data_IF_447102836209
#
_entry.id   IF_447102836209
#
_cell.length_a   1.000
_cell.length_b   1.000
_cell.length_c   1.000
_cell.angle_alpha   90.00
_cell.angle_beta   90.00
_cell.angle_gamma   90.00
#
_symmetry.space_group_name_H-M   'P 1'
#
loop_
_entity.id
_entity.type
_entity.pdbx_description
1 polymer ?
#
# COMPACT_ATOMS: atom_id res chain seq x y z
N UNK A 1 -37.98 -9.03 -11.57
CA UNK A 1 -36.98 -8.36 -12.21
C UNK A 1 -36.15 -7.96 -10.94
N UNK A 2 -34.48 -8.74 -10.31
CA UNK A 2 -34.01 -8.65 -9.34
C UNK A 2 -32.68 -7.38 -10.02
N UNK A 3 -33.16 -6.09 -9.09
CA UNK A 3 -31.76 -5.51 -9.43
C UNK A 3 -30.27 -6.07 -9.43
N UNK A 4 -29.43 -5.74 -10.47
CA UNK A 4 -27.95 -6.22 -10.96
C UNK A 4 -27.26 -5.34 -9.53
N UNK A 5 -27.38 -5.14 -8.18
CA UNK A 5 -26.78 -4.34 -7.44
C UNK A 5 -25.81 -5.18 -6.28
N UNK A 6 -26.47 -6.55 -6.13
CA UNK A 6 -25.86 -7.30 -5.46
C UNK A 6 -24.11 -8.01 -5.32
N UNK A 7 -23.88 -8.46 -7.00
CA UNK A 7 -22.73 -9.07 -7.29
C UNK A 7 -21.49 -8.67 -6.60
N UNK A 8 -21.25 -7.45 -6.68
CA UNK A 8 -20.20 -6.64 -6.39
C UNK A 8 -19.75 -6.37 -5.17
N UNK A 9 -20.13 -6.83 -4.14
CA UNK A 9 -20.30 -6.54 -2.74
C UNK A 9 -19.59 -8.13 -2.04
N UNK A 10 -19.90 -8.74 -2.86
CA UNK A 10 -19.65 -10.24 -2.57
C UNK A 10 -18.65 -10.77 -3.05
N UNK A 11 -17.38 -10.16 -4.22
CA UNK A 11 -16.03 -10.91 -4.45
C UNK A 11 -15.58 -10.64 -2.96
N UNK A 12 -15.36 -11.61 -1.84
CA UNK A 12 -14.19 -11.81 -1.52
C UNK A 12 -12.77 -12.26 -2.42
N UNK A 13 -12.19 -11.35 -1.99
CA UNK A 13 -10.93 -11.48 -2.91
C UNK A 13 -10.38 -12.73 -2.59
N UNK A 14 -10.74 -13.50 -3.43
CA UNK A 14 -9.52 -14.93 -2.96
C UNK A 14 -8.31 -14.91 -2.93
N UNK A 15 -7.27 -15.03 -2.12
CA UNK A 15 -5.87 -14.54 -2.22
C UNK A 15 -5.15 -15.25 -3.25
N UNK A 16 -4.66 -14.67 -3.72
CA UNK A 16 -3.32 -14.72 -4.95
C UNK A 16 -2.45 -15.48 -4.70
N UNK A 17 -2.01 -15.94 -5.27
CA UNK A 17 -0.09 -16.71 -5.00
C UNK A 17 0.62 -15.23 -4.86
N UNK A 18 1.69 -15.40 -3.67
CA UNK A 18 2.34 -14.35 -3.05
C UNK A 18 2.88 -13.43 -4.12
N UNK A 19 3.55 -14.23 -4.98
CA UNK A 19 4.04 -13.67 -6.18
C UNK A 19 3.32 -12.36 -7.18
N UNK A 20 2.52 -12.60 -6.85
CA UNK A 20 1.50 -11.29 -7.65
C UNK A 20 0.94 -10.02 -6.92
N UNK A 21 1.45 -10.20 -5.67
CA UNK A 21 1.30 -8.86 -4.80
C UNK A 21 2.25 -8.58 -5.20
N UNK A 22 2.00 -6.99 -5.37
CA UNK A 22 3.62 -5.41 -5.09
C UNK A 22 3.84 -5.51 -3.54
N UNK A 23 4.85 -5.43 -3.21
CA UNK A 23 5.31 -4.98 -1.77
C UNK A 23 5.48 -2.82 -2.12
N UNK A 24 4.62 -2.23 -1.46
CA UNK A 24 5.02 -0.79 -1.13
C UNK A 24 5.23 -0.72 0.49
N UNK A 25 6.47 0.25 0.96
CA UNK A 25 6.75 0.76 2.09
C UNK A 25 7.52 1.45 2.31
N UNK A 26 7.41 2.26 3.88
CA UNK A 26 7.74 3.77 3.84
C UNK A 26 9.18 3.42 5.10
N UNK A 27 9.15 2.54 5.56
CA UNK A 27 10.32 1.98 6.76
C UNK A 27 9.55 1.35 7.57
N UNK A 28 8.42 2.20 8.17
CA UNK A 28 7.36 2.42 9.33
C UNK A 28 7.06 0.80 9.12
N UNK A 29 6.22 0.75 8.30
CA UNK A 29 5.08 0.16 7.51
C UNK A 29 5.03 -0.59 6.25
N UNK A 30 4.84 -1.66 5.98
CA UNK A 30 4.14 -2.10 4.17
C UNK A 30 3.12 -2.31 3.97
N UNK A 31 2.73 -2.24 2.78
CA UNK A 31 1.17 -2.75 2.29
C UNK A 31 1.49 -3.83 0.92
N UNK A 32 0.68 -4.91 0.80
CA UNK A 32 0.82 -5.77 -0.31
C UNK A 32 -0.54 -4.59 -1.05
N UNK A 33 0.07 -4.78 -2.15
CA UNK A 33 -0.79 -4.50 -3.70
C UNK A 33 -1.53 -6.01 -4.14
N UNK A 34 -2.58 -6.20 -4.31
CA UNK A 34 -2.71 -7.70 -5.35
C UNK A 34 -3.30 -6.86 -6.62
N UNK A 35 -3.58 -8.19 -7.71
CA UNK A 35 -3.74 -7.73 -9.16
C UNK A 35 -5.04 -7.03 -9.58
N UNK A 36 -5.94 -6.92 -8.52
CA UNK A 36 -7.45 -6.28 -8.67
C UNK A 36 -7.02 -4.51 -8.16
N UNK A 37 -5.87 -4.55 -7.73
CA UNK A 37 -5.69 -3.29 -6.99
C UNK A 37 -6.10 -2.66 -5.84
N UNK A 38 -6.46 -4.39 -4.74
CA UNK A 38 -6.51 -3.94 -3.47
C UNK A 38 -4.89 -4.27 -2.97
N UNK A 39 -5.32 -3.41 -1.77
CA UNK A 39 -4.00 -3.69 -0.99
C UNK A 39 -5.16 -4.77 0.37
N UNK A 40 -4.36 -5.82 -0.04
CA UNK A 40 -4.78 -6.89 0.89
C UNK A 40 -4.18 -7.22 2.07
N UNK A 41 -3.25 -6.48 2.49
CA UNK A 41 -2.32 -6.75 4.10
C UNK A 41 -1.90 -5.03 4.04
N UNK A 42 -1.72 -4.75 5.31
CA UNK A 42 -1.92 -3.44 6.01
C UNK A 42 -1.90 -3.21 6.95
N UNK A 43 -0.29 -3.26 8.18
CA UNK A 43 -0.73 -2.89 9.39
C UNK A 43 -0.71 -1.75 9.98
N UNK A 44 -1.03 -1.00 11.03
CA UNK A 44 -1.23 0.41 11.49
C UNK A 44 -1.11 0.50 12.80
N UNK A 45 -0.24 1.79 13.42
CA UNK A 45 0.41 2.65 12.54
C UNK A 45 1.97 1.56 11.85
N UNK A 46 2.53 0.73 12.62
CA UNK A 46 3.56 0.20 12.40
C UNK A 46 3.52 -1.18 12.07
N UNK A 47 4.98 -1.54 11.49
CA UNK A 47 4.95 -3.43 11.21
C UNK A 47 4.39 -4.47 12.45
N UNK A 48 4.51 -3.95 13.35
CA UNK A 48 3.68 -5.08 14.68
C UNK A 48 2.82 -4.56 14.87
N UNK A 49 2.02 -3.57 14.46
CA UNK A 49 0.31 -3.48 15.01
C UNK A 49 -0.43 -4.65 14.15
N UNK A 50 -1.74 -4.33 15.11
CA UNK A 50 -2.86 -5.16 14.00
C UNK A 50 -3.02 -4.53 12.52
N UNK A 51 -3.54 -5.80 11.69
CA UNK A 51 -3.67 -5.16 10.39
C UNK A 51 -5.47 -4.31 10.43
N UNK A 52 -4.98 -3.63 9.39
CA UNK A 52 -6.45 -2.54 8.93
C UNK A 52 -6.74 -3.26 8.03
N UNK A 53 -6.27 -4.08 6.73
CA UNK A 53 -6.62 -4.09 5.60
C UNK A 53 -5.70 -5.80 6.05
N UNK A 54 -6.63 -7.14 6.06
CA UNK A 54 -6.18 -8.02 6.27
C UNK A 54 -7.07 -9.40 5.24
N UNK A 55 -7.19 -9.14 4.35
CA UNK A 55 -7.74 -9.77 3.66
C UNK A 55 -7.10 -11.17 2.96
N UNK A 56 -5.69 -10.79 2.86
CA UNK A 56 -4.63 -11.93 2.78
C UNK A 56 -4.97 -13.02 4.23
N UNK A 57 -5.05 -12.89 5.33
CA UNK A 57 -5.01 -13.70 5.75
C UNK A 57 -6.34 -14.20 6.39
N UNK A 58 -7.67 -13.87 5.96
CA UNK A 58 -9.53 -13.87 5.91
C UNK A 58 -9.56 -13.13 7.07
N UNK A 59 -8.50 -12.10 7.53
CA UNK A 59 -9.20 -10.95 8.91
C UNK A 59 -10.09 -9.86 8.39
N UNK A 60 -10.35 -9.69 6.59
CA UNK A 60 -11.27 -8.31 6.32
C UNK A 60 -10.56 -6.88 6.21
N UNK A 61 -11.21 -6.27 5.70
CA UNK A 61 -10.60 -4.80 5.38
C UNK A 61 -9.55 -4.71 4.08
N UNK A 62 -10.50 -3.96 3.48
CA UNK A 62 -9.99 -3.71 2.17
C UNK A 62 -9.52 -2.10 1.95
N UNK A 63 -8.53 -1.78 0.52
CA UNK A 63 -8.98 -0.79 0.60
C UNK A 63 -8.43 -1.04 -1.49
N UNK A 64 -9.46 -0.77 -2.04
CA UNK A 64 -9.64 -1.67 -3.48
C UNK A 64 -9.73 -0.22 -4.70
N UNK A 65 -8.78 0.14 -6.02
CA UNK A 65 -8.73 0.62 -6.80
C UNK A 65 -9.18 -0.19 -7.94
N UNK A 66 -9.94 -0.44 -9.04
CA UNK A 66 -10.04 -1.54 -9.82
C UNK A 66 -10.67 -0.50 -10.93
N UNK A 67 -10.34 -1.05 -12.27
CA UNK A 67 -11.18 -0.91 -13.11
C UNK A 67 -13.12 -1.25 -13.41
N UNK A 68 -13.77 -0.48 -13.70
CA UNK A 68 -15.31 -0.66 -13.89
C UNK A 68 -15.43 -1.86 -14.91
N UNK A 69 -14.60 -1.72 -16.03
CA UNK A 69 -14.86 -2.93 -16.52
C UNK A 69 -14.39 -4.11 -15.80
N UNK A 70 -14.84 -5.09 -15.70
CA UNK A 70 -14.70 -6.35 -15.42
C UNK A 70 -13.30 -7.28 -16.17
N UNK A 71 -13.55 -6.98 -17.13
CA UNK A 71 -12.26 -7.43 -18.28
C UNK A 71 -11.65 -6.99 -18.72
N UNK A 72 -9.93 -7.54 -17.87
CA UNK A 72 -9.05 -6.49 -17.98
C UNK A 72 -7.59 -7.56 -17.88
N UNK A 73 -6.76 -7.03 -18.77
CA UNK A 73 -5.48 -8.22 -18.54
C UNK A 73 -4.59 -7.04 -17.24
N UNK A 74 -4.27 -7.43 -16.36
CA UNK A 74 -3.51 -6.64 -15.37
C UNK A 74 -2.13 -6.55 -15.74
N UNK A 75 -1.35 -6.55 -14.76
CA UNK A 75 0.31 -6.17 -14.92
C UNK A 75 0.49 -4.70 -13.77
N UNK A 76 2.17 -4.81 -13.45
CA UNK A 76 2.67 -3.57 -12.96
C UNK A 76 4.55 -3.62 -13.40
N UNK A 77 4.80 -2.36 -12.83
CA UNK A 77 6.10 -2.44 -12.40
C UNK A 77 6.62 -1.35 -11.16
N UNK A 78 7.76 -1.55 -10.95
CA UNK A 78 7.95 -0.84 -9.64
C UNK A 78 8.95 0.37 -10.37
N UNK A 79 8.92 2.19 -10.01
CA UNK A 79 9.70 2.90 -10.82
C UNK A 79 11.00 2.82 -10.25
N UNK A 80 12.03 2.58 -10.91
CA UNK A 80 13.41 2.30 -10.89
C UNK A 80 13.90 2.25 -9.72
N UNK A 81 14.41 1.47 -8.83
CA UNK A 81 14.95 1.75 -6.73
C UNK A 81 14.17 2.35 -6.20
N UNK A 82 13.10 2.24 -6.26
CA UNK A 82 12.13 2.98 -5.38
C UNK A 82 11.23 1.30 -5.01
N UNK A 83 9.90 1.74 -4.10
CA UNK A 83 9.10 0.80 -3.79
C UNK A 83 7.92 2.21 -3.84
N UNK A 84 7.56 2.68 -4.99
CA UNK A 84 6.77 2.94 -6.02
C UNK A 84 6.17 2.14 -6.95
N UNK A 85 5.05 1.80 -6.81
CA UNK A 85 4.02 0.48 -7.25
C UNK A 85 3.44 1.42 -8.43
N UNK A 86 3.12 0.72 -9.87
CA UNK A 86 2.12 1.22 -11.01
C UNK A 86 1.49 -0.61 -11.02
N UNK A 87 -0.22 -0.47 -10.68
CA UNK A 87 -0.84 -1.02 -11.20
C UNK A 87 -1.47 -1.04 -12.62
N UNK A 88 -1.26 -1.90 -13.71
CA UNK A 88 -1.66 -1.27 -15.02
C UNK A 88 -2.60 -2.45 -15.45
N UNK A 89 -3.92 -1.76 -15.95
CA UNK A 89 -4.58 -2.66 -16.57
C UNK A 89 -4.91 -1.94 -17.91
N UNK A 90 -5.38 -3.26 -18.84
CA UNK A 90 -5.59 -2.93 -19.89
C UNK A 90 -6.69 -3.46 -20.56
N UNK A 91 -7.99 -2.56 -20.73
CA UNK A 91 -9.26 -2.77 -20.69
C UNK A 91 -9.61 -3.18 -22.12
N UNK A 92 -10.96 -3.06 -22.58
CA UNK A 92 -11.60 -3.01 -24.07
C UNK A 92 -11.36 -1.37 -24.56
N UNK A 93 -11.31 -0.32 -23.68
CA UNK A 93 -11.22 0.71 -23.94
C UNK A 93 -10.19 1.70 -23.39
N UNK A 94 -9.21 1.04 -23.44
CA UNK A 94 -7.79 1.50 -23.01
C UNK A 94 -6.97 1.03 -22.01
N UNK A 95 -5.96 2.13 -21.69
CA UNK A 95 -4.82 1.40 -20.85
C UNK A 95 -5.16 2.66 -18.96
N UNK A 96 -5.26 1.78 -18.20
CA UNK A 96 -5.46 2.63 -16.58
C UNK A 96 -4.28 2.17 -15.94
N UNK A 97 -3.63 3.24 -14.99
CA UNK A 97 -2.43 3.04 -14.33
C UNK A 97 -2.95 3.55 -12.99
N UNK A 98 -2.68 2.58 -11.60
CA UNK A 98 -2.98 3.05 -10.65
C UNK A 98 -1.21 3.18 -9.87
N UNK A 99 -0.91 4.42 -9.93
CA UNK A 99 0.48 4.89 -9.48
C UNK A 99 0.52 4.65 -7.50
N UNK A 100 0.93 3.79 -6.93
CA UNK A 100 1.05 4.16 -5.56
C UNK A 100 1.88 3.80 -5.25
N UNK A 101 1.94 4.14 -3.14
CA UNK A 101 2.96 4.30 -2.37
C UNK A 101 2.64 4.74 -1.09
N UNK A 102 3.78 4.04 -0.12
CA UNK A 102 3.44 4.92 1.50
C UNK A 102 4.03 5.42 1.17
N UNK A 103 3.47 7.21 1.82
CA UNK A 103 4.29 8.20 1.58
C UNK A 103 5.58 8.51 2.22
N UNK A 104 6.82 8.48 1.72
CA UNK A 104 8.35 8.50 2.30
C UNK A 104 8.56 10.18 2.71
N UNK A 105 9.63 10.12 3.70
CA UNK A 105 9.67 8.55 5.04
C UNK A 105 8.41 8.82 6.00
N UNK A 106 8.56 6.99 6.51
CA UNK A 106 7.20 7.29 7.24
C UNK A 106 7.47 7.81 8.31
N UNK A 107 6.18 8.62 8.92
CA UNK A 107 5.07 8.49 10.20
C UNK A 107 5.55 7.51 11.28
N UNK A 108 5.88 7.30 12.22
CA UNK A 108 5.32 6.38 13.01
C UNK A 108 4.37 5.91 13.90
N UNK A 109 3.46 7.27 13.97
CA UNK A 109 1.96 7.34 14.14
C UNK A 109 0.84 7.42 12.92
N UNK A 110 1.73 7.97 11.95
CA UNK A 110 0.85 8.90 10.47
C UNK A 110 1.11 7.88 9.47
N UNK A 111 0.16 7.35 9.17
CA UNK A 111 0.12 6.72 7.54
C UNK A 111 -0.10 6.95 6.80
N UNK A 112 0.35 7.96 5.76
CA UNK A 112 -0.34 7.91 4.28
C UNK A 112 -0.07 6.80 3.12
N UNK A 113 -1.38 6.86 2.75
CA UNK A 113 -1.26 6.06 1.43
C UNK A 113 -1.66 6.80 0.69
N UNK A 114 -0.82 6.56 -0.82
CA UNK A 114 -1.14 7.74 -1.88
C UNK A 114 -1.08 7.15 -3.37
N UNK A 115 -2.82 7.29 -3.67
CA UNK A 115 -3.19 6.38 -5.25
C UNK A 115 -3.38 7.33 -5.96
N UNK A 116 -2.29 7.52 -7.33
CA UNK A 116 -2.72 8.13 -8.61
C UNK A 116 -3.15 7.80 -9.42
N UNK A 117 -4.66 7.51 -9.97
CA UNK A 117 -4.98 7.17 -11.42
C UNK A 117 -4.71 8.09 -12.49
N UNK A 118 -3.97 7.34 -13.62
CA UNK A 118 -3.66 7.75 -14.87
C UNK A 118 -4.29 7.09 -15.89
N UNK A 119 -5.02 8.53 -16.69
CA UNK A 119 -5.85 7.74 -17.81
C UNK A 119 -4.78 7.60 -19.25
N UNK A 120 -3.69 6.96 -19.36
CA UNK A 120 -2.83 6.28 -20.34
C UNK A 120 -2.93 6.10 -21.64
N UNK A 121 -3.88 6.01 -21.92
CA UNK A 121 -4.75 5.38 -23.40
C UNK A 121 -6.29 5.20 -22.98
N UNK A 122 -6.74 6.01 -23.74
CA UNK A 122 -8.61 6.62 -23.43
C UNK A 122 -8.92 6.74 -22.03
N UNK A 123 -10.15 7.20 -22.03
CA UNK A 123 -10.14 7.59 -20.72
C UNK A 123 -10.51 6.68 -19.86
N UNK A 124 -10.31 6.92 -18.03
CA UNK A 124 -10.47 5.74 -17.14
C UNK A 124 -11.83 5.99 -16.10
N UNK A 125 -12.20 4.86 -16.21
CA UNK A 125 -13.23 4.57 -14.80
C UNK A 125 -13.02 3.65 -13.88
N UNK A 126 -12.81 3.89 -12.69
CA UNK A 126 -12.41 2.90 -11.42
C UNK A 126 -13.31 3.70 -10.62
N UNK A 127 -13.73 2.17 -9.71
CA UNK A 127 -14.22 2.52 -8.70
C UNK A 127 -13.20 2.33 -7.48
N UNK A 128 -13.73 2.71 -6.51
CA UNK A 128 -12.72 2.93 -5.26
C UNK A 128 -13.62 2.61 -4.16
N UNK A 129 -13.44 1.34 -3.31
CA UNK A 129 -13.83 1.34 -2.35
C UNK A 129 -12.43 0.95 -1.08
N UNK A 130 -13.08 1.92 -0.04
CA UNK A 130 -12.23 1.86 1.46
C UNK A 130 -13.13 1.13 2.22
N UNK A 131 -13.29 0.10 3.07
CA UNK A 131 -13.53 -0.75 3.74
C UNK A 131 -12.37 -1.32 5.05
N UNK A 132 -11.84 -0.40 5.65
CA UNK A 132 -10.69 -0.61 6.83
C UNK A 132 -12.11 -1.60 7.84
N UNK A 133 -11.06 -2.45 8.30
CA UNK A 133 -11.03 -3.25 9.54
C UNK A 133 -10.24 -3.48 10.83
N UNK A 134 -9.62 -2.35 11.51
CA UNK A 134 -8.65 -2.72 12.41
C UNK A 134 -8.50 -3.82 13.44
N UNK A 135 -7.62 -3.82 13.86
CA UNK A 135 -7.59 -5.18 15.00
C UNK A 135 -7.87 -6.36 14.68
N UNK A 136 -7.03 -6.38 13.28
CA UNK A 136 -7.40 -8.07 12.76
C UNK A 136 -9.01 -8.34 12.24
N UNK A 137 -9.71 -7.07 11.59
CA UNK A 137 -10.87 -7.27 11.52
C UNK A 137 -12.44 -7.45 12.34
N UNK A 138 -11.53 -6.69 13.76
CA UNK A 138 -12.40 -6.56 15.04
C UNK A 138 -13.12 -5.48 15.01
N UNK A 139 -12.08 -4.47 14.53
CA UNK A 139 -13.28 -2.66 14.11
C UNK A 139 -13.09 -2.62 12.88
N UNK A 140 -15.07 -2.33 12.78
CA UNK A 140 -15.62 -1.70 11.47
C UNK A 140 -14.94 -0.38 11.31
N UNK A 141 -15.87 0.13 10.10
CA UNK A 141 -16.00 1.86 9.93
C UNK A 141 -16.59 2.22 10.95
N UNK A 142 -16.48 3.58 11.56
CA UNK A 142 -17.33 3.95 12.36
C UNK A 142 -17.28 5.55 12.30
N UNK A 143 -18.25 6.18 12.49
CA UNK A 143 -18.32 7.79 12.40
C UNK A 143 -17.97 8.05 11.46
N UNK A 144 -18.69 7.60 10.08
CA UNK A 144 -18.14 8.27 8.87
C UNK A 144 -18.80 10.07 8.93
N UNK A 145 -17.75 10.67 8.51
CA UNK A 145 -18.39 12.36 8.63
C UNK A 145 -17.93 13.17 7.22
N UNK A 146 -18.57 13.59 6.67
CA UNK A 146 -17.87 14.90 5.16
C UNK A 146 -17.77 15.93 5.88
N UNK A 147 -16.12 16.57 5.67
CA UNK A 147 -16.26 17.65 5.48
C UNK A 147 -15.25 18.34 4.27
N UNK A 148 -15.77 19.59 3.60
CA UNK A 148 -15.21 19.69 2.10
C UNK A 148 -14.86 18.92 1.17
N UNK A 149 -15.49 17.94 0.55
CA UNK A 149 -15.25 16.56 -0.01
C UNK A 149 -14.25 15.51 0.68
N UNK A 150 -13.70 15.85 2.08
CA UNK A 150 -13.14 14.84 2.58
C UNK A 150 -13.69 13.89 3.60
N UNK A 151 -13.93 13.06 3.25
CA UNK A 151 -14.18 12.20 4.69
C UNK A 151 -13.20 11.55 5.66
N UNK A 152 -14.22 11.96 6.84
CA UNK A 152 -13.24 11.57 8.54
C UNK A 152 -14.22 10.15 9.43
N UNK A 153 -13.03 9.07 9.13
CA UNK A 153 -14.01 8.19 10.51
C UNK A 153 -13.25 7.41 11.39
N UNK A 154 -13.68 7.05 12.17
CA UNK A 154 -12.48 5.63 12.99
C UNK A 154 -12.83 4.21 12.72
N UNK A 155 -11.33 3.71 12.39
CA UNK A 155 -11.51 2.08 13.26
C UNK A 155 -11.02 1.75 14.25
N UNK A 156 -11.80 1.02 15.01
CA UNK A 156 -11.21 1.03 16.61
C UNK A 156 -10.47 2.26 17.15
N UNK A 157 -9.18 2.05 17.72
CA UNK A 157 -8.25 3.54 17.70
C UNK A 157 -7.53 3.90 16.99
N UNK A 158 -8.08 3.56 15.30
CA UNK A 158 -7.57 4.68 14.41
C UNK A 158 -8.10 5.59 14.09
N UNK A 159 -7.99 7.02 14.28
CA UNK A 159 -8.41 7.86 13.37
C UNK A 159 -8.06 7.94 11.24
N UNK A 160 -8.93 7.96 10.45
CA UNK A 160 -9.11 7.81 9.33
C UNK A 160 -9.26 9.12 8.88
N UNK A 161 -8.56 9.70 7.25
CA UNK A 161 -9.30 10.75 6.19
C UNK A 161 -8.86 10.49 5.11
N UNK A 162 -10.03 9.99 4.36
CA UNK A 162 -9.94 9.69 2.85
C UNK A 162 -10.51 11.12 2.20
N UNK A 163 -9.16 11.76 1.57
CA UNK A 163 -9.90 12.87 0.36
C UNK A 163 -9.82 12.25 -0.81
N UNK A 164 -10.57 12.40 -1.67
CA UNK A 164 -11.50 11.83 -3.21
C UNK A 164 -10.37 12.94 -4.24
N UNK A 165 -10.77 13.96 -3.50
CA UNK A 165 -10.82 15.01 -4.39
C UNK A 165 -12.10 15.57 -4.51
N UNK A 166 -13.07 15.85 -6.24
CA UNK A 166 -14.17 16.07 -6.42
C UNK A 166 -15.44 15.00 -6.28
N UNK A 167 -14.73 13.67 -6.28
CA UNK A 167 -15.30 12.56 -6.50
C UNK A 167 -16.20 12.36 -5.87
N UNK A 168 -18.03 11.98 -6.15
CA UNK A 168 -18.55 11.66 -5.42
C UNK A 168 -18.66 10.16 -4.26
N UNK A 169 -18.64 10.31 -2.67
CA UNK A 169 -18.57 8.82 -2.30
C UNK A 169 -19.75 9.05 -1.82
N UNK A 170 -20.31 7.21 -1.97
CA UNK A 170 -21.26 6.61 -1.41
C UNK A 170 -20.98 6.27 0.39
N UNK A 171 -21.27 6.40 1.16
CA UNK A 171 -21.28 5.83 2.43
C UNK A 171 -22.32 4.54 2.66
N UNK A 172 -21.90 3.42 2.51
CA UNK A 172 -22.85 2.03 2.86
C UNK A 172 -22.29 1.42 3.95
N UNK A 173 -23.21 1.17 5.12
CA UNK A 173 -22.68 0.29 6.17
C UNK A 173 -21.56 0.54 6.88
N UNK A 174 -20.50 0.17 6.25
CA UNK A 174 -19.07 -0.15 6.66
C UNK A 174 -18.11 0.21 5.80
N UNK A 175 -18.26 0.95 4.46
CA UNK A 175 -17.53 1.10 3.95
C UNK A 175 -18.20 2.78 2.62
N UNK A 176 -16.35 2.86 2.62
CA UNK A 176 -16.84 4.08 1.76
C UNK A 176 -16.58 3.67 -0.10
N UNK A 177 -17.33 4.22 -0.86
CA UNK A 177 -17.39 4.03 -1.74
C UNK A 177 -17.54 5.49 -2.95
N UNK A 178 -16.57 5.31 -4.08
CA UNK A 178 -16.45 6.69 -4.91
C UNK A 178 -16.52 5.34 -6.84
N UNK A 179 -16.77 6.24 -7.54
CA UNK A 179 -16.32 5.92 -8.80
C UNK A 179 -15.88 7.34 -9.03
N UNK A 180 -14.68 7.12 -9.64
CA UNK A 180 -13.93 8.07 -10.42
C UNK A 180 -13.75 8.16 -11.85
N UNK A 181 -13.79 9.20 -12.51
CA UNK A 181 -14.13 9.10 -13.84
C UNK A 181 -12.35 10.30 -14.50
N UNK A 182 -11.62 9.80 -15.42
CA UNK A 182 -10.45 9.92 -15.65
C UNK A 182 -10.60 10.62 -17.47
N UNK A 183 -10.13 11.94 -17.33
CA UNK A 183 -9.66 11.68 -18.95
C UNK A 183 -8.66 11.83 -19.21
N UNK A 184 -8.82 11.20 -20.46
CA UNK A 184 -7.52 10.97 -21.27
C UNK A 184 -6.21 11.73 -20.96
N UNK A 185 -5.22 11.07 -20.56
CA UNK A 185 -3.54 11.94 -20.41
C UNK A 185 -3.67 12.60 -19.14
N UNK A 186 -5.04 12.83 -18.59
CA UNK A 186 -5.22 13.46 -17.07
C UNK A 186 -4.87 11.96 -15.95
N UNK A 187 -5.06 12.84 -14.56
CA UNK A 187 -4.55 12.15 -13.27
C UNK A 187 -5.33 12.22 -12.34
N UNK A 188 -5.60 11.05 -11.57
CA UNK A 188 -6.72 12.08 -10.32
C UNK A 188 -5.99 11.01 -8.91
N UNK A 189 -5.86 12.37 -7.88
CA UNK A 189 -5.29 11.94 -6.74
C UNK A 189 -5.89 11.18 -5.61
N UNK A 190 -5.89 10.22 -4.86
CA UNK A 190 -6.19 9.67 -3.62
C UNK A 190 -5.42 9.71 -2.71
N UNK A 191 -5.90 10.02 -1.08
CA UNK A 191 -4.96 10.17 -0.25
C UNK A 191 -5.75 9.58 0.83
N UNK A 192 -5.54 8.55 1.51
CA UNK A 192 -5.48 7.87 2.79
C UNK A 192 -4.76 8.12 3.54
N UNK A 193 -5.28 9.02 4.96
CA UNK A 193 -4.40 8.48 5.90
C UNK A 193 -5.08 8.04 6.94
N UNK A 194 -4.04 7.29 7.40
CA UNK A 194 -4.77 6.79 8.88
C UNK A 194 -3.62 6.90 10.54
N UNK A 195 -4.00 7.54 11.48
CA UNK A 195 -3.20 7.48 12.97
C UNK A 195 -3.62 6.98 14.48
N UNK A 196 -3.13 6.25 14.78
CA UNK A 196 -3.45 6.65 16.10
C UNK A 196 -3.07 7.49 17.38
N UNK A 197 -3.60 8.85 16.50
CA UNK A 197 -2.86 10.44 17.01
C UNK A 197 -4.18 11.01 16.49
N UNK A 198 -4.52 12.21 16.77
CA UNK A 198 -5.13 13.24 16.37
C UNK A 198 -4.46 13.69 14.93
N UNK A 199 -5.43 13.55 13.86
CA UNK A 199 -5.07 13.98 12.59
C UNK A 199 -4.53 15.31 12.52
N UNK A 200 -3.60 15.43 11.94
CA UNK A 200 -2.91 16.89 11.62
C UNK A 200 -4.04 17.80 10.74
N UNK A 201 -4.56 18.97 11.29
CA UNK A 201 -5.43 19.88 10.86
C UNK A 201 -5.57 20.18 9.67
N UNK A 202 -4.57 20.15 9.06
CA UNK A 202 -4.52 20.30 7.34
C UNK A 202 -4.27 19.22 6.61
N UNK A 203 -5.17 18.66 5.51
CA UNK A 203 -5.10 17.92 4.78
C UNK A 203 -3.88 17.35 4.00
N UNK A 204 -3.39 16.47 3.76
CA UNK A 204 -2.16 16.05 3.27
C UNK A 204 -2.25 16.76 1.35
N UNK A 205 -1.30 17.73 0.95
CA UNK A 205 -1.31 17.60 -0.32
C UNK A 205 -0.75 16.68 -1.38
N UNK A 206 -1.66 15.89 -1.96
CA UNK A 206 -0.82 15.04 -3.19
C UNK A 206 0.19 15.15 -3.69
N UNK A 207 0.39 16.40 -4.38
CA UNK A 207 1.46 16.88 -4.95
C UNK A 207 2.10 17.08 -4.49
N UNK A 208 2.50 18.03 -3.69
CA UNK A 208 3.97 17.88 -2.28
C UNK A 208 3.98 16.22 -1.72
N UNK A 209 3.08 15.53 -1.52
CA UNK A 209 3.79 14.09 -0.72
C UNK A 209 3.95 13.00 -2.11
N UNK A 210 3.36 13.20 -3.23
CA UNK A 210 4.30 12.43 -4.40
C UNK A 210 5.85 13.13 -4.14
N UNK A 211 5.92 14.59 -4.33
CA UNK A 211 6.94 14.80 -4.75
C UNK A 211 8.39 14.56 -3.75
N UNK A 212 7.48 14.26 -2.65
CA UNK A 212 8.61 14.20 -1.24
C UNK A 212 8.97 12.94 -1.16
N UNK A 213 7.69 11.70 -1.44
CA UNK A 213 8.12 10.19 -1.70
C UNK A 213 9.09 10.27 -2.99
N UNK A 214 8.77 10.54 -4.28
CA UNK A 214 9.92 10.70 -5.25
C UNK A 214 11.13 10.77 -4.92
N UNK A 215 11.08 12.15 -3.97
CA UNK A 215 12.94 12.54 -3.78
C UNK A 215 13.57 11.79 -2.55
N UNK A 216 12.33 11.14 -1.77
CA UNK A 216 13.08 10.24 -0.73
C UNK A 216 13.48 9.53 -1.35
N UNK A 217 13.47 8.43 -2.70
CA UNK A 217 13.93 7.20 -2.91
C UNK A 217 14.63 7.66 -4.18
N UNK A 218 14.83 9.30 -4.51
CA UNK A 218 16.05 9.91 -5.52
C UNK A 218 17.07 9.72 -4.81
N UNK A 219 16.76 10.49 -3.80
CA UNK A 219 17.94 11.24 -2.83
C UNK A 219 19.07 9.85 -1.89
N UNK A 220 17.95 9.20 -1.22
CA UNK A 220 18.49 7.92 -0.23
C UNK A 220 19.60 6.89 -0.94
N UNK A 221 19.08 6.81 -1.97
CA UNK A 221 19.77 5.89 -2.74
C UNK A 221 21.80 6.54 -2.88
N UNK A 222 22.45 5.36 -2.05
CA UNK A 222 24.06 5.74 -2.80
C UNK A 222 23.86 4.53 -3.65
N UNK A 223 25.27 5.36 -4.36
CA UNK A 223 26.36 4.76 -5.51
C UNK A 223 26.00 3.25 -5.00
N UNK A 224 25.62 2.88 -5.71
CA UNK A 224 25.94 0.93 -5.42
C UNK A 224 27.36 0.87 -6.71
N UNK A 225 28.02 -0.19 -5.66
CA UNK A 225 28.64 -0.75 -6.65
C UNK A 225 28.52 -1.56 -7.53
N UNK A 226 29.21 -1.66 -8.73
CA UNK A 226 29.01 -2.31 -9.64
C UNK A 226 28.48 -3.87 -9.98
N UNK A 227 27.45 -4.08 -10.18
CA UNK A 227 26.87 -5.62 -10.29
C UNK A 227 26.62 -6.26 -11.55
N UNK A 228 26.21 -7.52 -11.65
CA UNK A 228 26.13 -8.00 -13.00
C UNK A 228 24.84 -8.17 -13.37
N UNK A 229 23.76 -7.59 -12.50
CA UNK A 229 22.33 -6.98 -12.44
C UNK A 229 22.16 -5.64 -11.27
N UNK A 230 22.47 -4.82 -12.07
CA UNK A 230 22.39 -3.54 -11.52
C UNK A 230 21.04 -2.79 -11.12
N UNK A 231 20.14 -3.27 -12.15
CA UNK A 231 18.50 -3.00 -11.58
C UNK A 231 18.00 -3.70 -10.30
N UNK A 232 18.43 -4.86 -10.88
CA UNK A 232 17.77 -6.17 -9.57
C UNK A 232 18.59 -5.18 -8.16
N UNK A 233 20.03 -5.06 -8.47
CA UNK A 233 20.38 -4.48 -7.00
C UNK A 233 19.77 -2.97 -6.56
N UNK A 234 19.87 -2.29 -7.84
CA UNK A 234 18.94 -1.16 -6.90
C UNK A 234 17.26 -1.53 -6.39
N UNK A 235 16.68 -2.60 -7.44
CA UNK A 235 15.43 -2.43 -6.48
C UNK A 235 15.86 -3.65 -5.09
N UNK A 236 16.63 -4.44 -5.23
CA UNK A 236 17.14 -5.09 -3.91
C UNK A 236 17.72 -3.95 -2.78
N UNK A 237 17.90 -2.84 -3.20
CA UNK A 237 18.27 -1.95 -2.05
C UNK A 237 17.13 -1.17 -1.75
N UNK A 238 15.79 -0.86 -2.69
CA UNK A 238 14.71 -0.32 -2.08
C UNK A 238 13.83 -0.75 -1.20
N UNK A 239 13.31 -2.30 -1.22
CA UNK A 239 13.17 -3.65 -0.45
C UNK A 239 13.94 -3.45 0.74
N UNK A 240 14.81 -3.51 1.14
CA UNK A 240 16.11 -3.22 2.52
C UNK A 240 15.64 -2.27 2.82
N UNK A 241 15.51 -0.83 2.22
CA UNK A 241 15.31 0.25 2.93
C UNK A 241 14.14 0.40 3.44
N UNK A 242 13.08 0.33 2.08
CA UNK A 242 11.68 0.21 2.99
C UNK A 242 11.07 -1.00 3.93
N UNK A 243 11.94 -2.12 4.57
CA UNK A 243 12.00 -2.63 5.19
C UNK A 243 12.27 -2.30 6.71
N UNK A 244 13.37 -1.39 6.59
CA UNK A 244 14.08 -0.77 7.45
C UNK A 244 13.73 0.64 8.59
N UNK A 245 12.91 0.33 9.84
CA UNK A 245 12.72 1.12 10.28
C UNK A 245 13.49 2.06 10.96
N UNK A 246 13.04 3.28 11.40
CA UNK A 246 13.98 4.28 12.12
C UNK A 246 14.90 4.05 13.16
N UNK A 247 14.78 3.20 13.45
CA UNK A 247 15.29 2.27 14.64
C UNK A 247 16.63 1.43 14.39
N UNK A 248 16.52 1.31 12.88
CA UNK A 248 18.13 0.53 12.17
C UNK A 248 17.07 -0.65 12.25
N UNK A 249 16.10 -1.39 12.67
CA UNK A 249 15.73 -2.58 12.47
C UNK A 249 14.80 -3.13 11.18
N UNK A 250 15.25 -3.97 10.37
CA UNK A 250 14.87 -4.75 9.71
C UNK A 250 13.73 -5.51 10.09
N UNK A 251 12.55 -5.10 9.05
CA UNK A 251 11.55 -6.72 9.80
C UNK A 251 12.01 -7.87 8.74
N UNK A 252 11.73 -8.74 8.56
CA UNK A 252 11.85 -9.99 8.05
C UNK A 252 11.50 -10.15 6.78
N UNK A 253 9.83 -10.14 6.84
CA UNK A 253 8.98 -9.89 5.88
C UNK A 253 7.83 -8.96 6.46
N UNK A 254 7.33 -8.34 5.47
CA UNK A 254 5.70 -7.42 5.32
C UNK A 254 5.02 -7.62 6.14
N UNK A 255 4.50 -9.49 6.21
CA UNK A 255 3.51 -10.11 6.48
C UNK A 255 3.60 -11.20 7.88
N UNK A 256 2.72 -11.19 8.27
CA UNK A 256 2.77 -12.65 9.23
C UNK A 256 3.50 -13.75 8.64
N UNK A 257 3.32 -14.58 9.14
CA UNK A 257 3.47 -16.04 8.91
C UNK A 257 2.97 -16.84 7.95
N UNK A 258 2.52 -17.06 6.85
CA UNK A 258 1.57 -17.83 6.46
C UNK A 258 2.31 -19.54 6.70
N UNK A 259 1.51 -20.36 6.82
CA UNK A 259 1.78 -22.03 7.88
C UNK A 259 3.01 -22.63 6.68
N UNK A 260 4.36 -22.61 6.95
CA UNK A 260 5.09 -23.06 6.51
C UNK A 260 4.68 -24.53 5.47
N UNK A 261 4.41 -25.29 6.43
CA UNK A 261 3.37 -26.85 6.64
C UNK A 261 1.99 -26.46 6.60
N UNK A 262 0.53 -26.46 6.04
CA UNK A 262 -0.65 -26.94 6.29
C UNK A 262 -1.20 -27.16 7.33
N UNK A 263 0.14 -28.38 8.39
CA UNK A 263 -1.01 -28.65 9.75
C UNK A 263 0.65 -28.68 10.75
N UNK A 264 1.23 -28.05 10.40
CA UNK A 264 2.60 -27.74 11.29
C UNK A 264 2.79 -27.39 12.52
N UNK A 265 1.75 -26.28 12.88
CA UNK A 265 1.88 -25.49 13.85
C UNK A 265 3.03 -24.47 14.05
N UNK A 266 3.58 -24.30 13.02
CA UNK A 266 4.80 -23.23 12.92
C UNK A 266 4.38 -21.99 12.29
N UNK A 267 3.89 -21.16 12.75
CA UNK A 267 3.40 -20.09 12.29
C UNK A 267 4.30 -19.17 13.24
N UNK A 268 5.66 -18.26 12.70
CA UNK A 268 6.25 -17.00 13.06
C UNK A 268 5.93 -15.99 12.87
N UNK A 269 5.76 -15.10 13.57
CA UNK A 269 5.75 -13.26 12.96
C UNK A 269 6.98 -12.93 12.53
N UNK A 270 6.83 -12.67 11.28
CA UNK A 270 7.93 -11.96 10.34
C UNK A 270 7.79 -10.85 10.36
N UNK A 271 7.29 -9.75 10.93
CA UNK A 271 6.95 -8.35 10.84
C UNK A 271 7.77 -7.84 12.04
N UNK A 272 8.80 -8.58 12.41
CA UNK A 272 9.94 -8.50 13.71
C UNK A 272 11.51 -8.59 12.93
N UNK A 273 12.09 -7.77 13.85
CA UNK A 273 13.60 -7.81 13.38
C UNK A 273 13.88 -9.23 13.68
N UNK A 274 14.94 -10.16 13.01
CA UNK A 274 15.15 -11.25 13.24
C UNK A 274 16.63 -11.34 12.98
N UNK A 275 17.82 -11.70 13.66
CA UNK A 275 19.08 -11.58 13.84
C UNK A 275 19.94 -12.20 12.75
N UNK A 276 19.44 -13.05 12.39
CA UNK A 276 20.27 -13.79 11.07
C UNK A 276 19.56 -12.89 9.78
N UNK A 277 18.43 -12.59 9.89
CA UNK A 277 18.14 -11.49 8.57
C UNK A 277 18.80 -10.58 8.55
N UNK A 278 18.82 -9.44 9.70
CA UNK A 278 19.20 -8.54 10.02
C UNK A 278 21.15 -8.38 9.22
N UNK A 279 21.71 -9.79 9.65
CA UNK A 279 22.97 -9.94 9.74
C UNK A 279 23.44 -9.85 8.43
N UNK A 280 22.45 -10.53 7.54
CA UNK A 280 22.48 -10.90 5.95
C UNK A 280 22.18 -9.55 5.17
N UNK A 281 21.59 -9.31 5.75
CA UNK A 281 21.48 -7.58 5.08
C UNK A 281 22.26 -6.89 5.63
N UNK A 282 22.59 -6.79 6.76
CA UNK A 282 24.25 -6.33 6.65
C UNK A 282 25.33 -6.55 6.04
N UNK A 283 25.66 -7.79 5.41
CA UNK A 283 26.55 -8.05 4.53
C UNK A 283 26.43 -7.59 3.72
N UNK A 284 24.95 -7.59 2.80
CA UNK A 284 24.49 -7.53 1.44
C UNK A 284 25.17 -5.91 1.73
N UNK A 285 24.68 -5.09 2.47
CA UNK A 285 24.73 -3.83 2.16
C UNK A 285 26.18 -3.28 1.89
N UNK A 286 27.00 -3.92 2.94
CA UNK A 286 28.14 -3.96 3.02
C UNK A 286 29.47 -4.21 1.51
N UNK A 287 28.59 -5.81 1.30
CA UNK A 287 29.26 -5.78 -0.26
C UNK A 287 28.30 -4.87 -1.74
N UNK A 288 27.62 -4.11 -1.41
CA UNK A 288 26.63 -3.30 -2.11
C UNK A 288 27.40 -2.12 -2.35
N UNK A 289 28.04 -1.57 -0.97
CA UNK A 289 28.63 -0.06 -0.91
C UNK A 289 27.38 0.62 -0.49
N UNK A 290 26.45 0.06 0.32
CA UNK A 290 24.92 0.82 0.83
C UNK A 290 25.54 1.06 2.19
N UNK A 291 26.40 1.66 2.96
CA UNK A 291 26.72 2.20 4.08
C UNK A 291 26.19 2.07 5.11
N UNK A 292 24.63 3.28 4.90
CA UNK A 292 23.51 3.57 5.79
C UNK A 292 22.97 2.37 6.03
N UNK A 293 22.14 1.50 5.29
CA UNK A 293 21.99 0.32 5.94
C UNK A 293 23.10 -0.79 6.31
N UNK A 294 24.18 -0.63 6.13
CA UNK A 294 24.90 -1.53 7.21
C UNK A 294 25.18 -0.68 8.19
N UNK A 295 25.47 0.59 8.59
CA UNK A 295 25.30 1.29 10.11
C UNK A 295 23.97 0.95 10.52
N UNK A 296 22.56 1.18 9.97
CA UNK A 296 21.64 0.63 10.53
C UNK A 296 21.62 -0.79 10.62
N UNK A 297 22.50 -1.80 10.37
CA UNK A 297 21.81 -3.02 10.64
C UNK A 297 22.95 -3.78 11.80
N UNK A 298 23.82 -2.79 12.64
CA UNK A 298 24.69 -2.51 13.45
C UNK A 298 24.37 -2.58 14.65
#
# INVERSE_FOLDING_TARGET
VSDPVDETSQRACSPFPLRDYALIADGERGALIGPLGEIAWLCAPGWDSPSVFGELIGAGGLYVVTPTDSRFVWGGFYEQGSLVWHSRWITSDGIIECREALAAPGDPHHVVVLRRILAVKGDAKVHAVLEPRSGFGRHELSEPTQHHGRWTARSGPLQLRWDVGDAEVRCHDRALEAVIEVTAGSHHDLVLELSDRALPHHPIDPVEAWRRTTSFWADSRPPLRPSVAPTDAEQAWAVMRGLTARSGAMVASATMSLPERAEAGRNYDYRYAWIRDQCLVGQSAAAAGAHELLDAAV
#
